data_IF_989196849794
#
_entry.id   IF_989196849794
#
_cell.length_a   1.000
_cell.length_b   1.000
_cell.length_c   1.000
_cell.angle_alpha   90.00
_cell.angle_beta   90.00
_cell.angle_gamma   90.00
#
_symmetry.space_group_name_H-M   'P 1'
#
loop_
_entity.id
_entity.type
_entity.pdbx_description
1 polymer ?
#
# COMPACT_ATOMS: atom_id res chain seq x y z
N UNK A 1 21.25 35.37 31.15
CA UNK A 1 19.95 35.27 29.87
C UNK A 1 20.71 35.89 28.62
N UNK A 2 22.21 36.20 28.65
CA UNK A 2 22.73 37.31 27.48
C UNK A 2 23.29 36.18 26.15
N UNK A 3 23.79 35.04 26.72
CA UNK A 3 24.76 34.43 25.99
C UNK A 3 23.59 33.23 25.50
N UNK A 4 22.86 32.66 26.39
CA UNK A 4 21.43 31.74 25.12
C UNK A 4 20.83 32.99 23.94
N UNK A 5 20.52 34.10 24.11
CA UNK A 5 19.81 35.31 23.07
C UNK A 5 21.05 35.39 21.63
N UNK A 6 22.04 35.50 22.34
CA UNK A 6 22.74 35.55 21.29
C UNK A 6 23.26 34.21 20.65
N UNK A 7 23.35 33.44 21.16
CA UNK A 7 23.17 31.41 20.33
C UNK A 7 22.18 31.61 19.39
N UNK A 8 21.21 31.94 19.83
CA UNK A 8 19.74 31.57 19.21
C UNK A 8 19.60 32.52 18.14
N UNK A 9 20.81 33.82 17.76
CA UNK A 9 20.59 35.41 17.13
C UNK A 9 21.42 34.36 15.84
N UNK A 10 22.23 34.17 16.69
CA UNK A 10 23.21 33.42 15.54
C UNK A 10 23.40 32.07 14.73
N UNK A 11 22.40 31.51 15.36
CA UNK A 11 21.85 29.92 15.00
C UNK A 11 20.58 30.95 14.01
N UNK A 12 19.95 31.68 14.28
CA UNK A 12 19.01 32.19 13.23
C UNK A 12 19.37 32.98 11.55
N UNK A 13 20.13 33.73 11.90
CA UNK A 13 21.17 34.39 11.45
C UNK A 13 22.07 33.32 9.97
N UNK A 14 22.13 31.92 10.40
CA UNK A 14 22.96 31.78 9.85
C UNK A 14 22.42 31.01 8.78
N UNK A 15 22.73 30.85 7.29
CA UNK A 15 22.03 30.39 5.94
C UNK A 15 22.00 28.78 6.08
N UNK A 16 23.09 28.46 6.45
CA UNK A 16 23.28 26.71 6.98
C UNK A 16 22.40 26.09 7.37
N UNK A 17 21.64 26.93 8.49
CA UNK A 17 21.15 26.25 9.57
C UNK A 17 19.61 25.90 8.81
N UNK A 18 19.06 27.39 8.00
CA UNK A 18 18.12 26.78 7.44
C UNK A 18 18.59 26.10 6.15
N UNK A 19 19.05 25.78 5.68
CA UNK A 19 19.41 25.03 4.96
C UNK A 19 19.02 23.52 5.03
N UNK A 20 19.59 23.92 5.98
CA UNK A 20 19.77 22.07 7.24
C UNK A 20 18.17 21.85 7.18
N UNK A 21 17.37 22.60 8.03
CA UNK A 21 16.44 22.38 8.54
C UNK A 21 15.35 22.33 7.72
N UNK A 22 15.33 23.42 6.24
CA UNK A 22 14.76 22.78 4.77
C UNK A 22 14.74 21.21 4.51
N UNK A 23 15.97 20.71 4.60
CA UNK A 23 15.88 19.26 3.92
C UNK A 23 15.58 18.35 4.61
N UNK A 24 15.56 18.67 6.14
CA UNK A 24 14.76 17.78 7.38
C UNK A 24 13.93 17.73 7.04
N UNK A 25 12.61 19.32 6.33
CA UNK A 25 11.75 19.12 6.93
C UNK A 25 11.22 18.29 5.52
N UNK A 26 11.68 18.56 4.52
CA UNK A 26 11.73 17.73 3.34
C UNK A 26 11.75 16.11 3.50
N UNK A 27 12.57 16.13 4.11
CA UNK A 27 12.84 14.49 4.27
C UNK A 27 11.48 13.75 5.10
N UNK A 28 10.77 14.43 5.79
CA UNK A 28 9.69 13.90 6.60
C UNK A 28 8.14 14.11 5.93
N UNK A 29 8.16 15.73 5.05
CA UNK A 29 7.32 15.61 4.46
C UNK A 29 6.30 15.05 3.72
N UNK A 30 6.63 14.04 2.20
CA UNK A 30 6.40 12.74 1.94
C UNK A 30 5.21 11.91 2.53
N UNK A 31 6.53 11.39 3.51
CA UNK A 31 5.81 10.63 4.65
C UNK A 31 4.57 10.97 5.83
N UNK A 32 4.61 12.34 6.07
CA UNK A 32 3.39 12.95 6.71
C UNK A 32 2.42 13.08 5.88
N UNK A 33 2.15 13.24 4.61
CA UNK A 33 1.53 13.47 3.44
C UNK A 33 0.65 12.26 3.12
N UNK A 34 1.67 11.24 2.91
CA UNK A 34 0.85 9.51 3.24
C UNK A 34 0.23 9.50 4.42
N UNK A 35 0.63 9.57 5.47
CA UNK A 35 -0.84 9.42 6.41
C UNK A 35 -1.92 10.41 6.65
N UNK A 36 -1.72 11.51 5.94
CA UNK A 36 -2.54 12.45 5.73
C UNK A 36 -3.53 11.81 4.94
N UNK A 37 -3.01 11.31 3.62
CA UNK A 37 -3.85 10.60 2.43
C UNK A 37 -4.51 9.61 3.03
N UNK A 38 -3.88 8.54 3.89
CA UNK A 38 -4.68 7.31 4.14
C UNK A 38 -5.38 7.29 5.66
N UNK A 39 -5.72 9.03 6.03
CA UNK A 39 -6.78 8.83 7.13
C UNK A 39 -8.31 9.43 6.04
N UNK A 40 -8.32 9.47 5.15
CA UNK A 40 -9.15 9.56 3.66
C UNK A 40 -10.18 8.49 4.41
N UNK A 41 -11.74 8.46 4.47
CA UNK A 41 -12.84 7.68 4.15
C UNK A 41 -12.70 6.33 3.34
N UNK A 42 -12.05 6.74 2.04
CA UNK A 42 -12.08 5.90 0.52
C UNK A 42 -10.40 5.28 0.31
N UNK A 43 -10.14 5.80 0.94
CA UNK A 43 -8.33 5.05 1.70
C UNK A 43 -8.46 3.61 1.28
N UNK A 44 -7.55 2.51 0.81
CA UNK A 44 -7.44 1.48 0.66
C UNK A 44 -5.80 0.95 0.51
N UNK A 45 -5.39 -0.46 0.74
CA UNK A 45 -4.48 -0.63 0.95
C UNK A 45 -3.59 -0.44 -0.60
N UNK A 46 -4.09 -0.42 -1.55
CA UNK A 46 -3.67 0.06 -2.65
C UNK A 46 -3.31 1.68 -2.91
N UNK A 47 -3.49 2.61 -1.98
CA UNK A 47 -3.50 3.76 -2.17
C UNK A 47 -2.63 3.77 -1.53
N UNK A 48 -2.08 2.73 -0.30
CA UNK A 48 -0.81 2.73 0.97
C UNK A 48 0.41 2.19 -0.42
N UNK A 49 0.04 1.07 -1.24
CA UNK A 49 1.13 0.99 -2.09
C UNK A 49 1.73 2.04 -2.55
N UNK A 50 0.88 2.37 -3.78
CA UNK A 50 1.37 3.69 -4.55
C UNK A 50 2.10 4.89 -3.58
N UNK A 51 1.41 5.49 -2.62
CA UNK A 51 1.88 6.23 -1.71
C UNK A 51 3.38 5.92 -1.08
N UNK A 52 3.54 4.57 -0.56
CA UNK A 52 5.02 4.29 -0.56
C UNK A 52 6.16 4.47 -1.61
N UNK A 53 5.87 4.20 -2.57
CA UNK A 53 6.66 3.84 -3.72
C UNK A 53 6.40 5.59 -3.92
N UNK A 54 5.73 6.40 -4.21
CA UNK A 54 5.76 8.11 -3.99
C UNK A 54 6.77 8.72 -2.99
N UNK A 55 6.78 8.15 -1.93
CA UNK A 55 7.56 8.42 -0.87
C UNK A 55 9.19 8.13 -1.20
N UNK A 56 9.08 6.68 -1.74
CA UNK A 56 10.38 6.20 -2.12
C UNK A 56 11.14 7.34 -3.37
N UNK A 57 10.52 7.74 -4.37
CA UNK A 57 10.76 8.31 -5.16
C UNK A 57 11.35 9.80 -4.68
N UNK A 58 10.63 10.36 -3.30
CA UNK A 58 10.58 11.44 -3.08
C UNK A 58 12.22 11.44 -2.59
N UNK A 59 12.05 10.43 -1.70
CA UNK A 59 13.01 10.26 -0.88
C UNK A 59 14.48 10.50 -1.21
N UNK A 60 14.58 9.43 -2.65
CA UNK A 60 15.56 8.99 -3.65
C UNK A 60 16.59 10.73 -4.13
N UNK A 61 15.13 11.65 -4.02
CA UNK A 61 15.36 12.75 -5.28
C UNK A 61 15.58 13.66 -3.72
N UNK A 62 15.64 13.37 -2.32
CA UNK A 62 16.26 14.51 -1.30
C UNK A 62 17.17 14.06 -0.97
N UNK A 63 17.27 12.81 -0.95
CA UNK A 63 19.11 12.56 -0.31
C UNK A 63 20.43 12.54 -1.58
N UNK A 64 19.76 12.48 -2.57
CA UNK A 64 20.66 12.78 -4.29
C UNK A 64 21.12 14.55 -3.74
N UNK A 65 20.33 15.12 -3.87
CA UNK A 65 20.93 16.42 -3.41
C UNK A 65 20.98 17.46 -1.83
N UNK A 66 21.38 15.91 -1.40
CA UNK A 66 21.73 16.29 0.30
C UNK A 66 22.42 17.47 0.40
N UNK A 67 22.78 18.57 1.34
CA UNK A 67 23.67 19.10 1.55
C UNK A 67 25.10 18.49 2.05
N UNK A 68 26.02 19.19 2.07
CA UNK A 68 27.55 18.66 2.42
C UNK A 68 27.83 17.64 3.59
N UNK A 69 27.04 18.73 4.56
CA UNK A 69 27.10 18.47 6.28
C UNK A 69 25.77 17.51 6.78
N UNK A 70 25.30 16.44 5.80
CA UNK A 70 24.12 15.77 6.33
C UNK A 70 24.02 14.21 5.57
N UNK A 71 25.24 14.51 4.85
CA UNK A 71 25.90 13.02 3.86
C UNK A 71 25.26 11.70 5.00
N UNK A 72 26.11 11.43 6.49
CA UNK A 72 25.87 10.86 7.19
C UNK A 72 24.37 10.25 7.27
N UNK A 73 23.68 11.41 7.86
CA UNK A 73 22.06 11.59 7.93
C UNK A 73 21.63 11.28 6.77
N UNK A 74 21.50 11.14 5.36
CA UNK A 74 20.93 11.20 4.07
C UNK A 74 20.93 9.55 4.03
N UNK A 75 22.55 8.88 4.35
CA UNK A 75 22.77 7.29 4.41
C UNK A 75 22.00 6.89 5.46
N UNK A 76 21.94 6.90 6.74
CA UNK A 76 21.06 6.41 7.60
C UNK A 76 19.51 6.45 7.43
N UNK A 77 19.51 7.80 6.84
CA UNK A 77 17.52 7.67 6.07
C UNK A 77 17.24 6.60 5.16
N UNK A 78 18.32 6.73 4.59
CA UNK A 78 18.20 5.49 3.09
C UNK A 78 17.73 4.24 4.14
N UNK A 79 18.86 3.93 4.89
CA UNK A 79 19.29 2.65 5.57
C UNK A 79 17.59 2.29 5.69
N UNK A 80 17.54 2.80 6.64
CA UNK A 80 16.11 3.39 7.42
C UNK A 80 14.75 3.48 7.08
N UNK A 81 14.62 3.52 5.49
CA UNK A 81 13.72 3.51 4.54
C UNK A 81 14.12 1.66 3.72
N UNK A 82 15.01 1.59 3.73
CA UNK A 82 15.64 0.08 3.44
C UNK A 82 14.87 -1.33 4.58
N UNK A 83 14.89 -1.16 5.73
CA UNK A 83 15.04 -1.65 6.57
C UNK A 83 13.30 -1.62 6.80
N UNK A 84 12.76 -0.40 6.66
CA UNK A 84 11.61 -0.43 6.57
C UNK A 84 10.26 -1.28 5.49
N UNK A 85 10.92 -0.82 4.40
CA UNK A 85 10.25 -1.38 3.32
C UNK A 85 10.51 -3.32 3.15
N UNK A 86 11.15 -3.15 4.09
CA UNK A 86 11.78 -4.95 4.52
C UNK A 86 9.98 -5.74 4.66
N UNK A 87 9.27 -4.60 5.46
CA UNK A 87 7.69 -5.11 5.79
C UNK A 87 6.91 -4.47 5.30
N UNK A 88 7.25 -3.66 4.61
CA UNK A 88 6.19 -2.63 3.61
C UNK A 88 6.04 -2.81 2.46
N UNK A 89 6.75 -3.92 1.75
CA UNK A 89 6.41 -4.88 0.64
C UNK A 89 5.56 -5.96 1.05
N UNK A 90 4.34 -6.12 0.98
CA UNK A 90 3.44 -7.14 1.09
C UNK A 90 3.17 -7.32 0.11
N UNK A 91 2.55 -8.49 0.11
CA UNK A 91 1.71 -9.21 -1.63
C UNK A 91 0.27 -8.58 -1.31
N UNK A 92 -0.12 -8.31 -0.65
CA UNK A 92 -1.37 -7.41 -0.24
C UNK A 92 -1.99 -6.36 -0.84
N UNK A 93 -0.78 -5.32 -0.31
CA UNK A 93 -0.72 -3.72 -1.15
C UNK A 93 -0.36 -4.09 -2.50
N UNK A 94 0.31 -5.10 -3.19
CA UNK A 94 0.49 -5.27 -4.72
C UNK A 94 -0.61 -5.75 -5.32
N UNK A 95 -1.07 -6.78 -4.45
CA UNK A 95 -3.17 -7.42 -4.96
C UNK A 95 -3.88 -6.16 -4.97
N UNK A 96 -3.41 -5.33 -3.94
CA UNK A 96 -4.90 -4.65 -4.09
C UNK A 96 -4.45 -3.11 -5.00
N UNK A 97 -2.94 -2.86 -5.42
CA UNK A 97 -2.93 -2.26 -5.78
C UNK A 97 -3.18 -2.51 -7.61
N UNK A 98 -2.77 -3.83 -8.01
CA UNK A 98 -3.26 -4.33 -9.63
C UNK A 98 -4.94 -4.54 -9.19
N UNK A 99 -5.40 -4.82 -8.26
CA UNK A 99 -7.40 -5.14 -8.59
C UNK A 99 -7.83 -4.30 -8.82
N UNK A 100 -7.47 -2.61 -8.21
CA UNK A 100 -7.90 -1.47 -7.62
C UNK A 100 -7.97 -0.89 -9.41
N UNK A 101 -9.41 -0.75 -9.72
CA UNK A 101 -9.65 -0.16 -10.81
C UNK A 101 -9.23 1.14 -10.95
N UNK A 102 -8.88 1.86 -9.93
CA UNK A 102 -8.27 3.28 -10.00
C UNK A 102 -6.72 3.24 -10.19
N UNK A 103 -6.25 2.46 -10.20
CA UNK A 103 -4.65 2.59 -10.47
C UNK A 103 -4.50 1.77 -11.53
N UNK A 104 -5.23 1.12 -12.75
CA UNK A 104 -4.95 0.36 -14.03
C UNK A 104 -4.15 0.61 -14.69
N UNK A 105 -3.79 1.90 -14.91
CA UNK A 105 -3.13 3.29 -15.41
C UNK A 105 -1.50 3.16 -14.92
N UNK A 106 -1.08 2.39 -13.86
CA UNK A 106 0.09 2.43 -12.99
C UNK A 106 0.42 1.16 -12.89
N UNK A 107 -0.63 0.17 -13.64
CA UNK A 107 0.05 -1.22 -13.78
C UNK A 107 1.46 -1.36 -14.13
N UNK A 108 1.46 -0.62 -14.97
CA UNK A 108 2.99 -1.04 -15.83
C UNK A 108 4.26 0.16 -14.76
N UNK A 109 3.83 0.33 -13.60
CA UNK A 109 4.88 0.66 -12.44
C UNK A 109 5.13 -0.35 -11.42
N UNK A 110 4.53 -1.55 -11.32
CA UNK A 110 5.08 -2.32 -10.17
C UNK A 110 6.01 -3.05 -11.39
N UNK A 111 6.48 -3.62 -10.14
CA UNK A 111 7.96 -4.79 -10.93
C UNK A 111 7.60 -5.92 -10.68
N UNK A 112 8.31 -6.78 -11.86
CA UNK A 112 7.81 -8.41 -11.98
C UNK A 112 7.86 -8.99 -10.73
N UNK A 113 8.34 -8.79 -9.47
CA UNK A 113 7.91 -9.53 -8.35
C UNK A 113 6.84 -9.27 -7.66
N UNK A 114 6.30 -7.92 -7.45
CA UNK A 114 5.26 -7.36 -6.86
C UNK A 114 3.85 -8.00 -7.68
N UNK A 115 3.78 -8.36 -9.25
CA UNK A 115 3.16 -8.73 -10.37
C UNK A 115 3.09 -9.93 -9.82
N UNK A 116 4.08 -10.75 -9.54
CA UNK A 116 4.20 -12.43 -9.56
C UNK A 116 3.69 -12.56 -8.06
N UNK A 117 3.96 -12.06 -7.09
CA UNK A 117 3.80 -11.76 -5.62
C UNK A 117 2.07 -11.76 -5.21
N UNK A 118 1.48 -10.98 -6.03
CA UNK A 118 0.49 -10.31 -5.93
C UNK A 118 -0.82 -11.88 -6.64
N UNK A 119 -0.34 -12.06 -7.58
CA UNK A 119 -0.82 -13.20 -8.52
C UNK A 119 -1.03 -14.30 -7.36
N UNK A 120 0.18 -14.58 -6.99
CA UNK A 120 0.03 -15.80 -6.51
C UNK A 120 -0.64 -15.73 -5.03
N UNK A 121 -0.84 -14.22 -4.15
CA UNK A 121 -1.81 -14.11 -3.13
C UNK A 121 -3.29 -14.17 -3.58
N UNK A 122 -3.24 -13.76 -4.85
CA UNK A 122 -4.98 -14.01 -5.50
C UNK A 122 -4.96 -15.52 -5.58
N UNK A 123 -4.23 -15.80 -6.61
CA UNK A 123 -4.60 -17.65 -5.88
C UNK A 123 -4.74 -18.49 -4.90
N UNK A 124 -3.80 -18.04 -3.88
CA UNK A 124 -3.86 -18.60 -2.62
C UNK A 124 -4.98 -18.18 -2.25
N UNK A 125 -5.57 -17.14 -1.96
CA UNK A 125 -6.98 -16.27 -2.08
C UNK A 125 -8.15 -17.09 -1.81
N UNK A 126 -8.03 -17.61 -3.24
CA UNK A 126 -9.33 -17.85 -3.87
C UNK A 126 -9.41 -19.40 -3.36
N UNK A 127 -8.09 -20.09 -3.01
CA UNK A 127 -7.89 -21.53 -2.68
C UNK A 127 -8.67 -21.84 -1.32
N UNK A 128 -9.67 -22.86 -1.26
CA UNK A 128 -10.18 -23.62 -0.75
C UNK A 128 -9.56 -24.17 0.45
N UNK A 129 -7.95 -24.26 0.71
CA UNK A 129 -7.20 -24.76 1.79
C UNK A 129 -6.29 -23.48 1.94
N UNK A 130 -6.11 -22.83 1.07
CA UNK A 130 -5.15 -21.40 1.18
C UNK A 130 -3.66 -21.92 0.61
N UNK A 131 -3.38 -23.40 0.15
CA UNK A 131 -2.24 -23.36 -0.37
C UNK A 131 -2.46 -23.10 -1.68
N UNK A 132 -3.24 -22.46 -2.78
CA UNK A 132 -3.09 -22.08 -3.93
C UNK A 132 -2.71 -23.12 -5.34
N UNK A 133 -3.23 -24.27 -4.82
CA UNK A 133 -2.84 -26.02 -5.56
C UNK A 133 -4.51 -26.24 -6.11
N UNK A 134 -5.28 -25.79 -6.22
CA UNK A 134 -6.88 -25.91 -6.80
C UNK A 134 -7.61 -25.51 -7.39
N UNK A 135 -8.02 -25.95 -8.31
CA UNK A 135 -8.61 -25.40 -9.34
C UNK A 135 -9.42 -24.20 -9.18
N UNK A 136 -9.16 -23.48 -8.18
CA UNK A 136 -10.17 -21.89 -7.76
C UNK A 136 -8.70 -20.89 -7.56
N UNK A 137 -7.81 -21.65 -7.37
CA UNK A 137 -6.02 -21.12 -7.53
C UNK A 137 -5.94 -20.53 -9.18
N UNK A 138 -5.78 -21.83 -9.33
CA UNK A 138 -5.73 -21.86 -11.04
C UNK A 138 -6.52 -20.95 -11.87
N UNK A 139 -8.29 -20.85 -11.24
CA UNK A 139 -9.16 -19.67 -12.31
C UNK A 139 -8.68 -18.46 -11.57
N UNK A 140 -7.75 -18.00 -10.44
CA UNK A 140 -7.69 -17.01 -9.83
C UNK A 140 -6.65 -16.54 -10.50
N UNK A 141 -5.64 -17.30 -11.05
CA UNK A 141 -4.57 -17.05 -11.97
C UNK A 141 -5.17 -16.38 -13.05
N UNK A 142 -5.84 -16.98 -13.58
CA UNK A 142 -6.15 -16.71 -15.31
C UNK A 142 -7.09 -15.51 -15.32
N UNK A 143 -8.00 -15.46 -14.21
CA UNK A 143 -8.54 -14.11 -14.47
C UNK A 143 -7.79 -12.75 -13.99
N UNK A 144 -6.45 -13.20 -13.23
CA UNK A 144 -5.32 -11.99 -12.84
C UNK A 144 -4.75 -11.44 -14.22
N UNK A 145 -4.50 -12.36 -14.98
CA UNK A 145 -3.62 -12.42 -16.26
C UNK A 145 -4.58 -11.68 -16.78
N UNK A 146 -5.69 -11.93 -17.53
CA UNK A 146 -6.21 -11.39 -18.02
C UNK A 146 -6.93 -9.93 -17.78
N UNK A 147 -7.14 -9.67 -16.42
CA UNK A 147 -7.23 -7.95 -15.49
C UNK A 147 -6.10 -7.49 -16.61
N UNK A 148 -4.97 -8.10 -16.16
CA UNK A 148 -3.49 -7.32 -16.28
C UNK A 148 -2.79 -7.14 -17.91
N UNK A 149 -4.20 -7.76 -18.95
CA UNK A 149 -3.55 -7.71 -20.53
C UNK A 149 -4.20 -6.87 -20.75
N UNK A 150 -3.59 -5.92 -22.46
CA UNK A 150 -4.20 -4.65 -22.83
C UNK A 150 -5.23 -5.17 -23.48
N UNK A 151 -6.28 -6.54 -23.78
CA UNK A 151 -7.54 -6.85 -23.85
C UNK A 151 -8.82 -7.00 -23.29
N UNK A 152 -8.04 -6.54 -21.70
CA UNK A 152 -8.84 -7.05 -20.35
C UNK A 152 -10.45 -6.84 -20.65
N UNK A 153 -10.49 -4.99 -21.26
CA UNK A 153 -11.98 -4.64 -21.53
C UNK A 153 -13.19 -5.37 -22.95
N UNK A 154 -11.93 -5.79 -24.00
CA UNK A 154 -12.53 -6.38 -24.63
C UNK A 154 -12.97 -7.95 -24.58
N UNK A 155 -12.33 -8.36 -23.80
CA UNK A 155 -12.16 -10.14 -23.70
C UNK A 155 -13.46 -10.14 -22.06
N UNK A 156 -13.74 -8.68 -21.33
CA UNK A 156 -14.78 -8.64 -20.08
C UNK A 156 -16.02 -8.08 -20.84
N UNK A 157 -15.89 -7.21 -22.26
CA UNK A 157 -17.21 -6.90 -23.12
C UNK A 157 -17.23 -5.48 -21.62
N UNK A 158 -16.60 -5.06 -21.75
CA UNK A 158 -16.76 -3.58 -20.34
C UNK A 158 -16.37 -2.40 -21.57
N UNK A 159 -17.42 -1.38 -20.91
CA UNK A 159 -17.14 -0.07 -22.04
C UNK A 159 -16.23 1.25 -21.14
N UNK A 160 -15.56 1.60 -21.61
CA UNK A 160 -14.61 2.42 -21.03
C UNK A 160 -15.27 3.68 -19.99
N UNK A 161 -16.66 4.12 -20.17
CA UNK A 161 -17.43 4.57 -18.94
C UNK A 161 -17.58 4.37 -17.64
N UNK A 162 -17.17 2.66 -17.32
CA UNK A 162 -17.25 2.17 -16.35
C UNK A 162 -16.24 2.61 -15.42
N UNK A 163 -14.97 3.22 -16.25
CA UNK A 163 -13.98 3.78 -15.26
C UNK A 163 -14.17 5.34 -15.19
N UNK A 164 -15.12 5.90 -14.67
CA UNK A 164 -15.12 7.08 -14.67
C UNK A 164 -14.78 7.38 -12.92
N UNK A 165 -14.16 8.84 -13.00
CA UNK A 165 -13.76 8.70 -11.36
C UNK A 165 -14.69 8.37 -10.50
N UNK A 166 -16.03 9.12 -10.95
CA UNK A 166 -17.35 8.92 -9.90
C UNK A 166 -17.65 7.21 -9.58
N UNK A 167 -17.38 6.36 -10.35
CA UNK A 167 -17.74 4.93 -10.22
C UNK A 167 -16.66 4.46 -9.47
N UNK A 168 -15.33 4.31 -9.96
CA UNK A 168 -13.94 4.45 -9.00
C UNK A 168 -13.70 4.96 -7.74
N UNK A 169 -15.25 5.60 -7.13
CA UNK A 169 -14.62 5.87 -5.74
C UNK A 169 -14.95 4.99 -4.45
N UNK A 170 -15.97 3.74 -5.19
CA UNK A 170 -15.93 2.90 -4.27
C UNK A 170 -15.50 1.75 -5.04
N UNK A 171 -14.42 1.10 -5.26
CA UNK A 171 -14.16 -0.06 -5.99
C UNK A 171 -14.55 -1.29 -5.69
N UNK A 172 -15.02 -1.91 -4.40
CA UNK A 172 -15.63 -2.52 -3.97
C UNK A 172 -16.96 -2.92 -4.54
N UNK A 173 -18.26 -2.08 -5.02
CA UNK A 173 -19.06 -1.90 -5.77
C UNK A 173 -18.77 -1.66 -7.11
N UNK A 174 -17.55 -1.30 -7.51
CA UNK A 174 -17.41 -1.40 -9.00
C UNK A 174 -17.17 -3.24 -9.17
N UNK A 175 -16.31 -3.50 -8.23
CA UNK A 175 -16.30 -5.05 -8.91
C UNK A 175 -17.88 -6.08 -8.37
N UNK A 176 -18.40 -5.53 -7.42
CA UNK A 176 -19.48 -6.30 -7.26
C UNK A 176 -20.67 -6.06 -8.58
N UNK A 177 -20.26 -4.64 -9.54
CA UNK A 177 -21.48 -4.46 -10.81
C UNK A 177 -21.13 -4.81 -12.18
N UNK A 178 -19.03 -4.82 -12.22
CA UNK A 178 -18.81 -5.01 -13.15
C UNK A 178 -17.38 -6.51 -13.29
N UNK A 179 -17.66 -6.89 -11.86
CA UNK A 179 -16.04 -8.03 -11.99
C UNK A 179 -17.00 -9.59 -12.65
N UNK A 180 -18.41 -9.80 -12.63
CA UNK A 180 -19.09 -10.80 -12.98
C UNK A 180 -17.99 -11.74 -13.89
N UNK A 181 -17.66 -11.40 -14.87
CA UNK A 181 -17.35 -12.25 -15.80
C UNK A 181 -15.52 -12.61 -15.16
N UNK A 182 -15.17 -12.27 -13.89
CA UNK A 182 -14.03 -12.61 -13.59
C UNK A 182 -14.70 -13.10 -11.83
N UNK A 183 -15.55 -13.95 -11.54
CA UNK A 183 -16.07 -14.04 -10.92
C UNK A 183 -15.18 -14.96 -9.66
N UNK A 184 -13.95 -15.74 -9.64
CA UNK A 184 -13.27 -16.39 -8.56
C UNK A 184 -12.44 -14.97 -8.24
N UNK A 185 -11.65 -14.12 -9.06
CA UNK A 185 -11.03 -12.81 -8.48
C UNK A 185 -11.99 -11.51 -7.99
N UNK A 186 -13.27 -11.43 -8.80
CA UNK A 186 -14.30 -10.99 -7.97
C UNK A 186 -14.74 -11.27 -6.27
N UNK A 187 -14.37 -12.93 -5.87
CA UNK A 187 -14.87 -12.65 -4.33
C UNK A 187 -13.06 -12.88 -4.03
N UNK A 188 -11.60 -12.29 -4.30
CA UNK A 188 -10.89 -12.15 -3.59
C UNK A 188 -10.59 -11.01 -3.71
N UNK A 189 -11.03 -9.83 -4.99
CA UNK A 189 -11.42 -8.37 -4.72
C UNK A 189 -11.90 -7.46 -3.58
N UNK A 190 -13.39 -7.73 -3.66
CA UNK A 190 -13.70 -7.33 -2.71
C UNK A 190 -13.78 -7.17 -1.29
N UNK A 191 -13.39 -8.47 -0.71
CA UNK A 191 -12.33 -8.16 0.35
C UNK A 191 -11.19 -7.43 0.75
N UNK A 192 -10.24 -7.81 0.15
CA UNK A 192 -8.67 -6.90 -0.04
C UNK A 192 -9.39 -5.29 -0.04
N UNK A 193 -9.81 -4.84 -1.52
CA UNK A 193 -10.37 -3.50 -1.49
C UNK A 193 -11.27 -3.23 -0.26
N UNK A 194 -12.02 -3.87 0.58
CA UNK A 194 -12.52 -3.31 1.90
C UNK A 194 -11.80 -3.02 3.20
N UNK A 195 -10.46 -3.26 2.68
CA UNK A 195 -9.64 -3.32 4.04
C UNK A 195 -9.16 -1.82 3.88
N UNK A 196 -9.49 -1.02 5.15
CA UNK A 196 -9.12 0.60 4.72
C UNK A 196 -8.00 0.32 4.78
N UNK A 197 -7.47 1.66 4.76
CA UNK A 197 -6.31 2.18 5.03
C UNK A 197 -5.74 3.07 6.70
N UNK A 198 -7.26 3.41 6.94
CA UNK A 198 -7.40 4.26 8.30
C UNK A 198 -7.30 3.38 9.42
N UNK A 199 -7.81 1.93 9.78
CA UNK A 199 -8.11 0.94 10.52
C UNK A 199 -7.17 0.25 11.08
N UNK A 200 -5.66 0.54 10.41
CA UNK A 200 -4.49 0.43 10.15
C UNK A 200 -4.09 1.72 10.40
N UNK A 201 -3.99 2.27 11.12
CA UNK A 201 -3.18 3.82 11.80
C UNK A 201 -1.67 3.17 11.02
N UNK A 202 -0.63 4.01 9.96
CA UNK A 202 0.57 3.25 9.40
C UNK A 202 1.82 2.67 10.76
N UNK A 203 1.99 2.83 12.00
CA UNK A 203 2.37 2.33 13.02
C UNK A 203 1.71 0.62 13.19
N UNK A 204 0.57 0.55 13.45
CA UNK A 204 0.14 -0.69 13.01
C UNK A 204 -0.53 -1.39 12.08
N UNK A 205 -0.66 -0.60 11.15
CA UNK A 205 -0.28 -1.41 9.65
C UNK A 205 1.06 -2.43 10.16
N UNK A 206 1.99 -1.63 10.30
CA UNK A 206 3.10 -2.38 9.85
C UNK A 206 3.63 -2.92 11.18
N UNK A 207 3.06 -2.74 12.38
CA UNK A 207 2.90 -3.74 13.59
C UNK A 207 1.88 -4.63 13.49
N UNK A 208 0.89 -4.83 12.87
CA UNK A 208 0.04 -5.50 12.41
C UNK A 208 0.77 -6.87 11.43
N UNK A 209 1.06 -5.98 10.16
CA UNK A 209 2.40 -6.77 9.43
C UNK A 209 3.15 -7.36 10.35
N UNK A 210 4.22 -7.26 11.45
CA UNK A 210 5.00 -7.43 12.42
C UNK A 210 4.27 -8.73 13.43
N UNK A 211 2.96 -8.32 13.71
CA UNK A 211 2.48 -9.85 14.75
C UNK A 211 1.84 -10.87 13.74
N UNK A 212 1.46 -10.56 12.38
CA UNK A 212 0.34 -11.67 12.06
C UNK A 212 1.91 -12.51 11.27
N UNK A 213 3.04 -11.92 11.67
CA UNK A 213 3.64 -12.85 10.99
C UNK A 213 5.25 -12.85 11.52
N UNK A 214 5.28 -12.62 12.48
CA UNK A 214 6.37 -13.04 13.92
C UNK A 214 5.86 -14.18 14.75
N UNK A 215 5.00 -15.36 14.49
CA UNK A 215 5.74 -16.37 15.05
C UNK A 215 4.61 -17.66 14.30
N UNK A 216 5.33 -18.74 13.77
CA UNK A 216 5.06 -20.26 13.48
C UNK A 216 3.59 -21.04 13.56
N UNK A 217 2.42 -20.33 13.02
CA UNK A 217 1.31 -20.45 13.23
C UNK A 217 0.51 -20.59 11.75
N UNK A 218 1.38 -20.56 10.69
CA UNK A 218 0.87 -20.61 9.51
C UNK A 218 0.42 -21.55 8.47
N UNK A 219 -0.01 -22.92 9.26
CA UNK A 219 -0.04 -24.19 9.19
C UNK A 219 -1.94 -24.92 9.40
N UNK A 220 -2.53 -23.59 9.84
CA UNK A 220 -3.80 -23.88 10.33
C UNK A 220 -4.98 -23.06 10.02
N UNK A 221 -4.48 -22.19 9.45
CA UNK A 221 -5.52 -20.66 10.00
C UNK A 221 -5.94 -20.03 8.58
N UNK A 222 -5.64 -20.09 7.51
CA UNK A 222 -5.61 -19.10 6.61
C UNK A 222 -7.27 -19.04 6.36
N UNK A 223 -8.15 -19.70 6.69
CA UNK A 223 -9.67 -19.53 6.31
C UNK A 223 -10.55 -19.22 7.73
N UNK A 224 -9.66 -18.90 9.10
CA UNK A 224 -9.97 -18.53 10.25
C UNK A 224 -9.17 -17.42 10.46
N UNK A 225 -8.27 -16.60 9.58
CA UNK A 225 -7.90 -15.35 9.99
C UNK A 225 -8.72 -14.32 9.37
N UNK A 226 -9.26 -14.56 8.29
CA UNK A 226 -10.38 -13.40 7.86
C UNK A 226 -11.19 -13.38 8.82
N UNK A 227 -11.89 -14.24 9.00
CA UNK A 227 -12.79 -14.23 10.43
C UNK A 227 -12.47 -13.37 11.72
N UNK A 228 -11.27 -13.76 12.00
CA UNK A 228 -10.45 -12.68 13.11
C UNK A 228 -10.08 -11.59 12.41
N UNK A 229 -9.56 -11.56 11.31
CA UNK A 229 -9.28 -9.98 10.59
C UNK A 229 -10.91 -9.24 11.01
N UNK A 230 -12.08 -9.82 10.14
CA UNK A 230 -12.94 -9.32 10.38
C UNK A 230 -13.71 -9.07 11.97
N UNK A 231 -14.00 -9.89 12.44
CA UNK A 231 -14.41 -9.89 14.02
C UNK A 231 -13.86 -8.90 14.77
N UNK A 232 -12.13 -9.05 14.52
CA UNK A 232 -11.35 -8.05 15.53
C UNK A 232 -11.82 -6.63 15.16
N UNK A 233 -11.72 -6.52 13.64
CA UNK A 233 -11.79 -4.81 13.41
C UNK A 233 -13.80 -4.78 13.60
N UNK A 234 -14.58 -5.26 13.07
CA UNK A 234 -16.10 -4.68 13.48
C UNK A 234 -16.02 -4.95 14.90
N UNK A 235 -15.49 -5.91 16.13
CA UNK A 235 -16.03 -5.51 17.42
C UNK A 235 -15.11 -4.43 17.96
N UNK A 236 -14.17 -3.61 17.30
CA UNK A 236 -14.05 -2.02 17.39
C UNK A 236 -14.59 -0.71 17.02
N UNK A 237 -15.54 -1.42 15.83
CA UNK A 237 -16.39 -0.03 15.09
C UNK A 237 -17.43 -0.42 16.09
N UNK A 238 -18.05 -1.62 16.69
CA UNK A 238 -19.42 -2.02 17.15
C UNK A 238 -18.84 -1.04 18.49
N UNK A 239 -18.23 -0.55 19.23
CA UNK A 239 -17.97 0.07 20.51
C UNK A 239 -18.53 1.59 20.54
N UNK A 240 -19.70 1.63 20.39
CA UNK A 240 -20.20 2.63 20.73
C UNK A 240 -21.58 1.93 21.39
#
# INVERSE_FOLDING_TARGET
>A
NDARSRNVIALVLNPDFWEKNEWIVGTLAPAAKLVEAMQANAANLAHVHFGLMAVEDKLDKITRSCPPGFQDDAFDLEQAWDQRMLYGHHPALCLAAVINPNFRDKHGALLPDQMRSAEDLAARLASSNGQGDDSAAAQARYEFHTLCSDGYMVKMNLSPSIFHPRLLRDPVTWWEWYGKKTPVLQQVAQPVLSIPATSAGVERLFSVFKFIWSDRRNRLLMGRMWAMAYVYLNTRALKH
#
